data_IF_369183336598
#
_entry.id   IF_369183336598
#
_cell.length_a   1.000
_cell.length_b   1.000
_cell.length_c   1.000
_cell.angle_alpha   90.00
_cell.angle_beta   90.00
_cell.angle_gamma   90.00
#
_symmetry.space_group_name_H-M   'P 1'
#
loop_
_entity.id
_entity.type
_entity.pdbx_description
1 polymer ?
#
# COMPACT_ATOMS: atom_id res chain seq x y z
N UNK A 1 9.75 -10.49 24.87
CA UNK A 1 9.14 -10.04 23.93
C UNK A 1 9.23 -11.29 22.53
N UNK A 2 10.05 -12.19 22.63
CA UNK A 2 10.11 -13.54 21.66
C UNK A 2 8.63 -14.12 22.06
N UNK A 3 8.05 -14.18 23.35
CA UNK A 3 6.20 -14.55 23.33
C UNK A 3 5.65 -13.79 22.49
N UNK A 4 5.77 -12.46 22.93
CA UNK A 4 4.82 -11.51 22.03
C UNK A 4 4.63 -11.94 20.40
N UNK A 5 5.80 -11.92 19.70
CA UNK A 5 6.07 -12.26 18.66
C UNK A 5 5.08 -13.91 18.26
N UNK A 6 5.34 -14.70 18.97
CA UNK A 6 4.62 -16.03 18.75
C UNK A 6 3.45 -16.49 18.65
N UNK A 7 2.80 -15.32 19.77
CA UNK A 7 1.50 -14.95 20.19
C UNK A 7 0.62 -14.07 18.77
N UNK A 8 1.08 -13.24 18.30
CA UNK A 8 1.11 -12.39 17.05
C UNK A 8 1.23 -13.31 15.87
N UNK A 9 2.10 -14.20 15.36
CA UNK A 9 2.18 -14.92 14.70
C UNK A 9 1.30 -16.18 14.66
N UNK A 10 1.03 -17.16 15.66
CA UNK A 10 -0.19 -17.74 15.69
C UNK A 10 -1.42 -17.22 15.60
N UNK A 11 -1.80 -15.99 15.91
CA UNK A 11 -3.19 -15.59 16.14
C UNK A 11 -3.24 -14.49 14.41
N UNK A 12 -2.41 -14.03 14.06
CA UNK A 12 -2.35 -13.11 12.57
C UNK A 12 -2.44 -14.16 11.15
N UNK A 13 -1.14 -14.72 11.30
CA UNK A 13 -0.48 -15.53 10.60
C UNK A 13 -1.48 -15.98 9.08
N UNK A 14 -2.55 -16.84 9.63
CA UNK A 14 -3.82 -16.88 8.87
C UNK A 14 -4.06 -15.63 8.22
N UNK A 15 -5.01 -15.09 8.78
CA UNK A 15 -5.59 -13.26 8.52
C UNK A 15 -4.42 -12.91 7.32
N UNK A 16 -3.26 -12.80 7.79
CA UNK A 16 -2.54 -11.99 6.86
C UNK A 16 -2.22 -12.92 5.53
N UNK A 17 -1.57 -13.98 5.28
CA UNK A 17 -1.55 -15.35 4.48
C UNK A 17 -2.89 -14.62 3.60
N UNK A 18 -4.26 -14.90 4.33
CA UNK A 18 -5.46 -14.71 3.07
C UNK A 18 -5.25 -13.45 2.62
N UNK A 19 -5.21 -12.51 3.20
CA UNK A 19 -5.16 -11.03 3.14
C UNK A 19 -4.46 -11.20 1.58
N UNK A 20 -3.16 -11.52 1.95
CA UNK A 20 -2.26 -11.39 0.58
C UNK A 20 -2.20 -12.55 -0.48
N UNK A 21 -3.18 -13.05 -0.06
CA UNK A 21 -3.68 -14.47 -1.13
C UNK A 21 -4.99 -13.59 -1.79
N UNK A 22 -5.61 -12.56 -1.57
CA UNK A 22 -6.82 -12.29 -1.95
C UNK A 22 -6.44 -11.03 -3.14
N UNK A 23 -4.67 -10.90 -2.94
CA UNK A 23 -4.18 -9.57 -3.66
C UNK A 23 -3.22 -10.50 -4.76
N UNK A 24 -2.77 -11.66 -4.66
CA UNK A 24 -2.00 -12.12 -5.51
C UNK A 24 -2.29 -13.51 -6.15
N UNK A 25 -3.32 -14.22 -5.76
CA UNK A 25 -4.13 -15.40 -6.07
C UNK A 25 -3.05 -16.48 -6.34
N UNK A 26 -1.72 -16.13 -5.68
CA UNK A 26 -0.84 -17.24 -5.40
C UNK A 26 -0.35 -17.80 -4.53
N UNK A 27 -0.59 -18.89 -4.26
CA UNK A 27 -0.25 -19.69 -2.62
C UNK A 27 1.27 -19.35 -2.16
N UNK A 28 2.44 -19.71 -3.38
CA UNK A 28 3.31 -19.98 -2.82
C UNK A 28 4.12 -18.66 -2.81
N UNK A 29 3.77 -17.23 -3.37
CA UNK A 29 3.64 -15.95 -3.51
C UNK A 29 3.36 -15.70 -1.79
N UNK A 30 2.03 -15.90 -1.67
CA UNK A 30 1.67 -15.51 -0.74
C UNK A 30 2.25 -15.92 0.80
N UNK A 31 2.75 -17.09 1.00
CA UNK A 31 3.34 -17.61 1.97
C UNK A 31 4.90 -16.82 2.11
N UNK A 32 5.22 -16.67 1.00
CA UNK A 32 6.56 -15.73 0.93
C UNK A 32 6.42 -14.52 1.87
N UNK A 33 5.76 -14.07 1.05
CA UNK A 33 5.17 -12.08 1.32
C UNK A 33 4.74 -12.43 2.86
N UNK A 34 3.97 -13.56 3.26
CA UNK A 34 3.56 -13.38 4.93
C UNK A 34 4.88 -13.92 5.60
N UNK A 35 5.80 -14.61 5.01
CA UNK A 35 7.21 -14.79 5.99
C UNK A 35 8.00 -13.41 6.49
N UNK A 36 7.84 -12.92 5.12
CA UNK A 36 8.70 -11.45 4.61
C UNK A 36 7.70 -9.93 5.63
N UNK A 37 6.24 -10.54 5.95
CA UNK A 37 5.92 -9.74 6.76
C UNK A 37 5.98 -9.94 8.34
N UNK A 38 6.19 -11.18 8.65
CA UNK A 38 6.41 -11.41 9.85
C UNK A 38 8.14 -11.08 10.31
N UNK A 39 8.88 -11.49 9.26
CA UNK A 39 10.73 -10.82 9.58
C UNK A 39 10.82 -9.39 9.81
N UNK A 40 9.69 -8.61 8.87
CA UNK A 40 9.76 -7.48 9.49
C UNK A 40 9.24 -6.78 10.41
N UNK A 41 8.03 -7.51 11.16
CA UNK A 41 7.27 -7.48 11.98
C UNK A 41 8.48 -7.44 13.86
N UNK A 42 9.09 -9.09 13.36
CA UNK A 42 10.13 -9.20 14.29
C UNK A 42 11.43 -7.69 14.13
N UNK A 43 11.72 -7.39 12.98
CA UNK A 43 12.54 -6.13 12.95
C UNK A 43 11.82 -4.29 14.01
N UNK A 44 10.85 -4.54 13.60
CA UNK A 44 10.00 -3.37 13.79
C UNK A 44 8.75 -3.07 15.19
N UNK A 45 8.83 -4.04 15.28
CA UNK A 45 7.87 -4.21 16.90
C UNK A 45 7.84 -3.32 18.10
N UNK A 46 9.69 -2.96 18.21
CA UNK A 46 10.41 -2.35 18.90
C UNK A 46 9.58 -0.80 18.94
N UNK A 47 9.27 -0.25 17.44
CA UNK A 47 8.99 0.88 17.20
C UNK A 47 7.60 1.19 17.29
N UNK A 48 6.87 0.06 17.16
CA UNK A 48 5.44 0.05 17.12
C UNK A 48 5.21 0.63 18.56
N UNK A 49 4.24 1.96 18.19
CA UNK A 49 3.75 3.20 19.44
C UNK A 49 2.31 2.67 19.70
N UNK A 50 1.69 1.60 19.60
CA UNK A 50 0.14 1.97 19.68
C UNK A 50 -0.54 2.75 19.62
N UNK A 51 -0.49 3.44 18.72
CA UNK A 51 -1.42 4.53 17.98
C UNK A 51 -2.29 3.85 17.14
N UNK A 52 -1.89 2.83 16.83
CA UNK A 52 -3.10 1.71 16.43
C UNK A 52 -3.14 0.62 16.57
N UNK A 53 -4.65 0.08 16.03
CA UNK A 53 -4.40 -1.35 16.71
C UNK A 53 -3.48 -2.44 15.87
N UNK A 54 -2.90 -3.19 16.93
CA UNK A 54 -2.00 -4.03 16.16
C UNK A 54 -2.22 -5.18 14.87
N UNK A 55 -3.17 -5.26 14.69
CA UNK A 55 -4.06 -6.03 13.36
C UNK A 55 -3.81 -4.89 12.53
N UNK A 56 -4.03 -3.75 12.48
CA UNK A 56 -4.22 -2.32 11.48
C UNK A 56 -2.63 -2.12 10.82
N UNK A 57 -1.74 -1.88 12.41
CA UNK A 57 -0.22 -1.98 11.96
C UNK A 57 0.59 -3.21 11.45
N UNK A 58 0.33 -4.26 11.31
CA UNK A 58 0.25 -5.80 11.08
C UNK A 58 -0.28 -5.70 9.22
N UNK A 59 -1.13 -5.47 9.17
CA UNK A 59 -1.41 -5.46 7.62
C UNK A 59 -1.30 -4.23 6.84
N UNK A 60 -1.04 -3.32 7.30
CA UNK A 60 0.01 -1.85 6.59
C UNK A 60 1.47 -2.79 6.59
N UNK A 61 2.36 -3.07 6.92
CA UNK A 61 3.22 -4.41 6.77
C UNK A 61 3.33 -5.11 5.27
N UNK A 62 2.19 -5.67 5.97
CA UNK A 62 1.66 -6.85 4.73
C UNK A 62 1.75 -6.37 3.24
N UNK A 63 0.86 -5.36 3.30
CA UNK A 63 0.50 -4.35 2.45
C UNK A 63 2.14 -3.44 1.37
N UNK A 64 2.36 -3.44 2.19
CA UNK A 64 3.96 -2.41 2.25
C UNK A 64 4.80 -3.44 1.34
N UNK A 65 4.95 -5.04 2.13
CA UNK A 65 5.49 -5.84 1.71
C UNK A 65 5.08 -6.37 -0.22
N UNK A 66 3.70 -6.26 -0.20
CA UNK A 66 3.07 -6.48 -1.57
C UNK A 66 3.50 -5.75 -2.43
N UNK A 67 3.54 -4.49 -2.44
CA UNK A 67 3.66 -2.85 -3.21
C UNK A 67 5.08 -3.28 -3.83
N UNK A 68 5.93 -3.71 -2.87
CA UNK A 68 7.51 -3.54 -2.71
C UNK A 68 7.87 -4.68 -3.70
N UNK A 69 7.46 -6.13 -4.00
CA UNK A 69 7.44 -7.04 -4.80
C UNK A 69 6.42 -6.46 -6.16
N UNK A 70 5.33 -6.42 -6.45
CA UNK A 70 5.37 -5.64 -7.63
C UNK A 70 5.88 -4.36 -8.39
N UNK A 71 6.70 -3.35 -7.61
CA UNK A 71 7.84 -2.58 -7.87
C UNK A 71 8.88 -3.57 -8.54
N UNK A 72 9.08 -4.39 -7.82
CA UNK A 72 10.13 -5.24 -8.08
C UNK A 72 9.87 -5.91 -9.39
N UNK A 73 8.89 -6.65 -9.20
CA UNK A 73 8.57 -7.60 -10.79
C UNK A 73 8.45 -6.75 -12.04
N UNK A 74 7.68 -5.54 -11.94
CA UNK A 74 7.56 -4.16 -12.96
C UNK A 74 8.95 -3.88 -13.40
N UNK A 75 9.87 -3.41 -12.39
CA UNK A 75 11.37 -2.90 -13.05
C UNK A 75 11.89 -4.54 -13.63
N UNK A 76 11.70 -5.56 -13.07
CA UNK A 76 12.62 -6.57 -13.45
C UNK A 76 11.97 -7.03 -15.26
N UNK A 77 10.79 -6.94 -15.72
CA UNK A 77 9.75 -6.93 -17.09
C UNK A 77 10.30 -5.63 -17.37
N UNK A 78 9.96 -4.38 -17.39
CA UNK A 78 10.78 -3.74 -18.37
C UNK A 78 12.86 -3.84 -18.81
N UNK A 79 13.42 -4.83 -18.13
CA UNK A 79 14.78 -5.06 -18.02
C UNK A 79 14.58 -5.85 -19.23
N UNK A 80 13.76 -6.99 -18.68
CA UNK A 80 13.60 -8.38 -19.97
C UNK A 80 13.08 -8.52 -21.31
N UNK A 81 11.82 -7.27 -21.58
CA UNK A 81 11.86 -7.31 -23.08
C UNK A 81 10.92 -6.32 -23.23
N UNK A 82 10.62 -5.35 -24.49
CA UNK A 82 9.81 -4.61 -25.31
C UNK A 82 8.38 -5.19 -25.56
N UNK A 83 9.03 -6.70 -26.14
CA UNK A 83 7.98 -7.29 -27.13
C UNK A 83 6.99 -8.05 -26.79
N UNK A 84 6.77 -8.76 -25.33
CA UNK A 84 5.48 -9.73 -24.95
C UNK A 84 4.71 -8.71 -23.75
N UNK A 85 4.68 -7.69 -23.92
CA UNK A 85 3.71 -6.90 -22.77
C UNK A 85 2.18 -6.97 -23.18
N UNK A 86 2.06 -7.90 -23.47
CA UNK A 86 -0.01 -7.52 -23.88
C UNK A 86 -0.47 -8.87 -23.26
N UNK A 87 0.19 -9.34 -22.41
CA UNK A 87 -0.39 -10.68 -21.18
C UNK A 87 -0.59 -9.80 -19.87
N UNK A 88 -1.13 -8.85 -19.61
CA UNK A 88 -1.31 -8.45 -18.42
C UNK A 88 -3.08 -8.72 -18.00
N UNK A 89 -3.71 -10.16 -18.16
CA UNK A 89 -5.13 -10.45 -17.85
C UNK A 89 -4.84 -10.82 -16.35
N UNK A 90 -4.19 -10.72 -15.15
CA UNK A 90 -3.67 -10.98 -13.85
C UNK A 90 -4.75 -9.69 -13.19
N UNK A 91 -5.44 -9.31 -13.50
CA UNK A 91 -6.42 -8.17 -12.77
C UNK A 91 -7.15 -8.11 -13.84
N UNK A 92 -8.63 -8.57 -13.18
CA UNK A 92 -10.15 -8.53 -13.53
C UNK A 92 -10.28 -7.24 -12.98
N UNK A 93 -9.68 -6.42 -13.26
CA UNK A 93 -9.85 -5.06 -12.45
C UNK A 93 -11.40 -4.19 -14.21
N UNK A 94 -12.46 -4.02 -13.92
CA UNK A 94 -13.60 -3.57 -15.13
C UNK A 94 -12.88 -2.84 -15.21
N UNK A 95 -13.17 -1.96 -17.00
CA UNK A 95 -12.54 -0.99 -17.44
C UNK A 95 -12.75 0.46 -16.59
N UNK A 96 -13.83 -0.21 -16.27
CA UNK A 96 -14.25 1.29 -14.96
C UNK A 96 -13.06 1.56 -14.02
N UNK A 97 -12.92 0.38 -13.70
CA UNK A 97 -11.37 0.93 -12.41
C UNK A 97 -10.05 1.45 -13.07
N UNK A 98 -9.64 0.83 -13.89
CA UNK A 98 -8.66 1.28 -14.81
C UNK A 98 -8.78 2.33 -15.05
N UNK A 99 -10.04 3.39 -15.61
CA UNK A 99 -10.20 4.84 -15.83
C UNK A 99 -10.43 5.30 -14.83
N UNK A 100 -10.90 4.89 -13.53
CA UNK A 100 -10.64 6.12 -12.40
C UNK A 100 -9.23 6.06 -11.71
N UNK A 101 -8.34 4.60 -11.91
CA UNK A 101 -7.18 4.90 -11.56
C UNK A 101 -6.62 5.36 -12.60
N UNK A 102 -6.86 6.08 -13.49
CA UNK A 102 -5.66 6.75 -14.69
C UNK A 102 -5.97 8.11 -14.18
N UNK A 103 -7.28 8.68 -13.93
CA UNK A 103 -8.07 10.00 -13.41
C UNK A 103 -7.41 10.38 -12.28
N UNK A 104 -6.98 9.06 -11.50
CA UNK A 104 -6.59 9.86 -9.87
C UNK A 104 -4.85 9.94 -10.00
N UNK A 105 -4.80 9.11 -11.51
CA UNK A 105 -2.82 9.69 -11.70
C UNK A 105 -2.81 10.91 -12.00
N UNK A 106 -3.79 11.14 -13.13
CA UNK A 106 -3.80 12.87 -13.43
C UNK A 106 -3.97 13.77 -12.50
N UNK A 107 -4.70 13.45 -11.95
CA UNK A 107 -4.95 14.40 -10.87
C UNK A 107 -3.86 14.86 -9.84
N UNK A 108 -3.42 13.21 -9.67
CA UNK A 108 -2.02 13.74 -8.45
C UNK A 108 -0.62 14.29 -9.14
N UNK A 109 -0.62 14.47 -10.85
CA UNK A 109 0.26 14.91 -11.83
C UNK A 109 0.24 16.40 -11.32
N UNK A 110 -0.98 17.18 -10.88
CA UNK A 110 -1.17 18.88 -11.38
C UNK A 110 -0.73 19.35 -9.23
N UNK A 111 -0.94 17.80 -8.13
CA UNK A 111 -0.60 18.26 -6.91
C UNK A 111 1.18 18.77 -6.78
N UNK A 112 1.39 18.92 -5.82
CA UNK A 112 2.66 19.05 -5.34
C UNK A 112 3.70 17.67 -5.46
N UNK A 113 5.00 17.94 -5.75
CA UNK A 113 5.90 16.48 -5.86
C UNK A 113 5.97 16.38 -3.84
N UNK A 114 5.33 17.10 -3.14
CA UNK A 114 5.09 16.70 -1.53
C UNK A 114 3.76 15.66 -1.36
N UNK A 115 3.19 16.30 -2.00
CA UNK A 115 1.72 15.83 -1.94
C UNK A 115 1.40 14.15 -2.53
N UNK A 116 2.19 14.24 -3.81
CA UNK A 116 1.89 13.38 -4.52
C UNK A 116 2.47 12.00 -3.73
N UNK A 117 3.97 12.61 -2.86
CA UNK A 117 4.43 11.42 -2.24
C UNK A 117 3.98 10.99 -1.10
N UNK A 118 3.18 12.20 -0.31
CA UNK A 118 2.45 11.78 1.13
C UNK A 118 1.33 10.82 0.55
N UNK A 119 1.03 11.34 -0.43
CA UNK A 119 -0.28 10.47 -0.61
C UNK A 119 0.00 8.93 -1.09
N UNK A 120 1.21 8.97 -2.15
CA UNK A 120 2.00 7.46 -2.42
C UNK A 120 1.89 6.69 -1.50
N UNK A 121 2.86 6.88 -0.31
CA UNK A 121 3.23 6.44 0.94
C UNK A 121 2.30 5.97 1.56
N UNK A 122 0.99 7.03 1.53
CA UNK A 122 -0.37 6.57 2.10
C UNK A 122 -1.24 5.11 1.82
N UNK A 123 -0.66 5.21 0.24
CA UNK A 123 -1.01 3.73 -0.33
C UNK A 123 -0.71 2.81 0.20
N UNK A 124 0.35 3.01 0.00
CA UNK A 124 1.48 2.00 -0.15
C UNK A 124 1.89 1.40 1.71
N UNK A 125 0.63 2.13 2.51
CA UNK A 125 0.36 1.87 3.83
C UNK A 125 1.63 2.35 4.88
N UNK A 126 2.37 3.50 4.75
CA UNK A 126 2.96 4.06 5.39
C UNK A 126 2.26 4.79 6.60
N UNK A 127 2.54 4.78 7.89
CA UNK A 127 1.67 5.51 8.73
C UNK A 127 2.46 7.10 8.97
N UNK A 128 1.69 7.61 9.63
CA UNK A 128 2.14 9.42 9.27
C UNK A 128 3.94 9.67 9.74
N UNK A 129 3.87 8.81 10.84
CA UNK A 129 4.87 8.90 11.75
C UNK A 129 6.50 9.05 10.46
N UNK A 130 6.30 7.42 9.70
CA UNK A 130 7.52 7.63 8.69
C UNK A 130 7.05 8.77 7.86
N UNK A 131 6.30 9.18 7.29
CA UNK A 131 6.09 10.04 6.26
C UNK A 131 6.53 10.96 6.61
N UNK A 132 6.36 12.01 7.98
CA UNK A 132 6.68 12.93 8.28
C UNK A 132 8.11 12.98 8.37
N UNK A 133 8.86 11.62 8.73
CA UNK A 133 10.17 11.57 9.16
C UNK A 133 11.10 11.75 7.74
N UNK A 134 10.61 11.08 6.93
CA UNK A 134 11.23 11.18 5.75
C UNK A 134 11.18 12.74 4.76
N UNK A 135 9.99 13.26 5.24
CA UNK A 135 9.83 14.83 4.35
C UNK A 135 10.30 15.82 5.37
N UNK A 136 10.64 15.25 6.68
CA UNK A 136 11.29 16.81 7.64
C UNK A 136 10.00 17.31 8.05
N UNK A 137 8.92 16.65 7.98
CA UNK A 137 7.32 17.90 8.66
C UNK A 137 6.92 17.31 10.31
N UNK A 138 5.88 17.85 10.38
CA UNK A 138 5.00 16.76 11.59
C UNK A 138 4.09 16.05 11.00
N UNK A 139 3.75 14.74 12.19
CA UNK A 139 2.87 14.11 11.35
C UNK A 139 1.55 14.93 11.15
N UNK A 140 1.25 16.00 12.13
CA UNK A 140 0.25 16.22 11.93
C UNK A 140 -0.06 17.48 10.19
N UNK A 141 1.15 17.86 9.75
CA UNK A 141 1.16 18.20 8.35
C UNK A 141 1.24 16.76 7.47
N UNK A 142 1.61 15.89 7.81
CA UNK A 142 1.29 15.31 6.81
C UNK A 142 0.00 14.76 6.64
N UNK A 143 -0.47 14.37 7.99
CA UNK A 143 -2.10 14.00 7.81
C UNK A 143 -2.73 15.18 7.24
N UNK A 144 -2.60 16.53 7.41
CA UNK A 144 -3.63 17.69 6.73
C UNK A 144 -3.15 17.42 5.09
N UNK A 145 -1.94 17.24 5.03
CA UNK A 145 -1.80 17.29 3.25
C UNK A 145 -2.41 16.17 2.56
N UNK A 146 -2.45 15.05 3.26
CA UNK A 146 -3.19 13.67 2.72
C UNK A 146 -4.84 13.73 2.69
N UNK A 147 -5.14 14.50 4.14
CA UNK A 147 -6.62 14.57 3.88
C UNK A 147 -7.42 15.66 2.74
N UNK A 148 -6.55 17.12 2.75
CA UNK A 148 -6.55 17.93 1.83
C UNK A 148 -6.66 17.70 0.01
N UNK A 149 -5.23 16.65 -0.11
CA UNK A 149 -5.81 15.84 -1.39
C UNK A 149 -6.68 14.77 -1.64
N UNK A 150 -7.11 13.69 -0.48
CA UNK A 150 -7.66 13.08 -0.39
C UNK A 150 -9.47 13.77 -0.82
N UNK A 151 -9.82 14.95 -0.52
CA UNK A 151 -11.00 15.66 -0.89
C UNK A 151 -11.15 16.46 -1.82
N UNK A 152 -9.95 16.74 -2.37
CA UNK A 152 -10.01 17.28 -3.75
C UNK A 152 -10.12 16.18 -5.13
N UNK A 153 -9.20 15.44 -4.76
CA UNK A 153 -9.57 13.96 -5.60
C UNK A 153 -10.72 13.35 -5.57
N UNK A 154 -11.53 13.43 -4.61
CA UNK A 154 -13.13 12.87 -4.36
C UNK A 154 -13.75 14.16 -5.17
N UNK A 155 -13.81 15.23 -5.06
CA UNK A 155 -14.88 16.33 -5.24
C UNK A 155 -14.74 15.99 -7.24
N UNK A 156 -13.10 16.39 -7.51
CA UNK A 156 -13.24 16.09 -9.10
C UNK A 156 -13.21 14.68 -9.79
N UNK A 157 -12.88 13.73 -8.80
CA UNK A 157 -13.99 12.62 -9.23
C UNK A 157 -15.01 12.65 -9.61
N UNK A 158 -16.10 13.13 -8.45
CA UNK A 158 -17.57 13.69 -8.43
C UNK A 158 -18.13 14.51 -9.02
N UNK A 159 -17.23 15.57 -10.07
CA UNK A 159 -17.44 16.25 -11.08
C UNK A 159 -17.18 15.68 -12.75
N UNK A 160 -16.52 14.96 -12.50
CA UNK A 160 -16.39 14.23 -13.52
C UNK A 160 -17.63 12.93 -13.62
N UNK A 161 -18.55 12.42 -12.74
CA UNK A 161 -19.53 11.79 -12.77
C UNK A 161 -19.14 10.40 -12.00
N UNK A 162 -18.53 10.52 -11.20
CA UNK A 162 -17.78 9.22 -10.71
C UNK A 162 -18.60 9.28 -9.27
N UNK A 163 -19.66 8.85 -8.82
CA UNK A 163 -20.43 8.33 -7.61
C UNK A 163 -19.87 7.23 -6.40
N UNK A 164 -19.75 7.85 -5.18
CA UNK A 164 -19.16 6.76 -4.38
C UNK A 164 -20.36 6.98 -3.23
N UNK A 165 -20.90 5.41 -3.10
CA UNK A 165 -22.02 4.88 -2.17
C UNK A 165 -21.19 4.77 -1.16
#
# INVERSE_FOLDING_TARGET
>A
MKQLLAELFEKYYIDVYTYLYSLCHDASLSEDLASDTFLEVVKSISTFRKESDIKTWLFSIARRRWFAYLKRKNRQIQTESLSDLYDTDALGASDAINEVAELIQELLLTESALTRDVVRMRIDGYSYYEIAAKHKISENSARVVYFRAKSKIKNDLEKEGFRYE
#
